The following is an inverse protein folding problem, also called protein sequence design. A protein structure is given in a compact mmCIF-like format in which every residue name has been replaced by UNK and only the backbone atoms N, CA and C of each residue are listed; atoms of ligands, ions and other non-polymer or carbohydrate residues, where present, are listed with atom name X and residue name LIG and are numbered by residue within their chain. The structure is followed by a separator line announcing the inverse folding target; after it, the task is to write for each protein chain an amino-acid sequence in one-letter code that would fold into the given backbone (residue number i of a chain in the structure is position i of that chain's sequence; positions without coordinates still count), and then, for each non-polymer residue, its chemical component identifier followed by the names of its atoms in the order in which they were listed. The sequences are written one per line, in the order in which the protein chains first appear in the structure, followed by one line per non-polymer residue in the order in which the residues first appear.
data_IF_382281493204
#
_entry.id   IF_382281493204
#
_cell.length_a   1.000
_cell.length_b   1.000
_cell.length_c   1.000
_cell.angle_alpha   90.00
_cell.angle_beta   90.00
_cell.angle_gamma   90.00
#
_symmetry.space_group_name_H-M   'P 1'
#
loop_
_entity.id
_entity.type
_entity.pdbx_description
1 polymer ?
#
# COMPACT_ATOMS: atom_id res chain seq x y z
N UNK A 1 3.29 -42.88 -63.37
CA UNK A 1 2.00 -42.19 -62.32
C UNK A 1 2.38 -42.40 -60.55
N UNK A 2 2.70 -41.71 -60.08
CA UNK A 2 1.68 -40.31 -59.20
C UNK A 2 3.02 -39.75 -58.42
N UNK A 3 2.71 -38.45 -58.59
CA UNK A 3 3.67 -37.52 -57.58
C UNK A 3 2.91 -37.62 -56.26
N UNK A 4 3.15 -37.43 -55.40
CA UNK A 4 2.61 -37.12 -53.96
C UNK A 4 4.38 -37.03 -52.81
N UNK A 5 5.09 -37.43 -53.56
CA UNK A 5 6.08 -37.02 -52.39
C UNK A 5 6.92 -35.76 -52.01
N UNK A 6 6.49 -34.60 -52.29
CA UNK A 6 6.48 -33.23 -52.07
C UNK A 6 5.61 -32.07 -51.84
N UNK A 7 4.18 -32.66 -50.91
CA UNK A 7 3.21 -31.68 -49.91
C UNK A 7 2.96 -32.51 -48.95
N UNK A 8 3.70 -32.90 -47.94
CA UNK A 8 2.76 -33.06 -46.43
C UNK A 8 3.97 -32.12 -45.33
N UNK A 9 3.93 -31.17 -44.71
CA UNK A 9 4.45 -31.34 -43.28
C UNK A 9 5.37 -30.71 -43.04
N UNK A 10 5.52 -29.33 -43.29
CA UNK A 10 6.43 -28.65 -42.58
C UNK A 10 5.51 -27.69 -41.97
N UNK A 11 4.86 -28.48 -40.73
CA UNK A 11 4.29 -27.47 -39.38
C UNK A 11 4.82 -28.52 -38.20
N UNK A 12 5.50 -28.11 -37.35
CA UNK A 12 5.78 -28.78 -36.62
C UNK A 12 4.87 -28.94 -35.25
N UNK A 13 4.57 -30.25 -34.90
CA UNK A 13 3.36 -30.78 -34.02
C UNK A 13 4.37 -30.25 -32.20
N UNK A 14 4.62 -29.32 -32.21
CA UNK A 14 5.71 -28.97 -31.32
C UNK A 14 5.26 -26.94 -30.76
N UNK A 15 3.65 -26.83 -31.00
CA UNK A 15 3.47 -25.39 -30.54
C UNK A 15 2.40 -25.10 -30.18
N UNK A 16 1.49 -26.25 -29.63
CA UNK A 16 0.02 -26.55 -29.12
C UNK A 16 -0.22 -26.73 -27.69
N UNK A 17 1.12 -27.23 -27.10
CA UNK A 17 1.13 -26.91 -25.19
C UNK A 17 1.57 -25.58 -25.10
N UNK A 18 0.95 -24.34 -24.20
CA UNK A 18 1.00 -24.39 -23.25
C UNK A 18 0.56 -22.96 -22.62
N UNK A 19 0.27 -22.12 -23.38
CA UNK A 19 -0.40 -20.65 -22.69
C UNK A 19 -1.21 -19.63 -23.54
N UNK A 20 -2.34 -20.38 -23.32
CA UNK A 20 -3.73 -19.64 -23.37
C UNK A 20 -4.60 -19.84 -22.63
N UNK A 21 -4.77 -20.10 -21.35
CA UNK A 21 -5.80 -20.39 -20.48
C UNK A 21 -5.79 -19.35 -18.92
N UNK A 22 -4.84 -18.13 -19.04
CA UNK A 22 -5.34 -17.32 -17.82
C UNK A 22 -4.55 -15.73 -17.46
N UNK A 23 -5.06 -14.41 -18.01
CA UNK A 23 -5.01 -13.94 -17.69
C UNK A 23 -5.66 -12.34 -17.62
N UNK A 24 -7.10 -12.53 -17.17
CA UNK A 24 -7.56 -11.62 -16.75
C UNK A 24 -6.99 -10.98 -15.45
N UNK A 25 -5.86 -10.26 -15.19
CA UNK A 25 -4.95 -9.90 -14.11
C UNK A 25 -5.80 -8.83 -13.41
N UNK A 26 -7.29 -9.28 -12.73
CA UNK A 26 -8.07 -8.04 -11.65
C UNK A 26 -7.51 -8.10 -10.28
N UNK A 27 -6.34 -7.93 -10.06
CA UNK A 27 -5.99 -6.95 -8.67
C UNK A 27 -5.81 -5.45 -8.82
N UNK A 28 -7.07 -4.72 -8.68
CA UNK A 28 -7.13 -3.83 -8.21
C UNK A 28 -8.46 -3.85 -6.79
N UNK A 29 -8.17 -5.09 -5.81
CA UNK A 29 -8.42 -4.42 -4.78
C UNK A 29 -7.87 -3.05 -4.32
N UNK A 30 -8.12 -2.35 -4.87
CA UNK A 30 -7.66 -0.61 -4.05
C UNK A 30 -8.43 -0.80 -2.54
N UNK A 31 -7.32 -0.73 -1.79
CA UNK A 31 -7.39 -0.68 -0.46
C UNK A 31 -8.55 0.03 0.00
N UNK A 32 -10.05 -0.75 0.20
CA UNK A 32 -10.86 0.34 1.14
C UNK A 32 -10.41 0.52 2.11
N UNK A 33 -10.00 1.12 3.16
CA UNK A 33 -9.26 1.15 4.55
C UNK A 33 -10.38 0.82 5.19
N UNK A 34 -10.64 -0.56 5.64
CA UNK A 34 -12.01 -0.50 5.89
C UNK A 34 -12.48 -0.83 7.82
N UNK A 35 -11.36 -0.20 7.98
CA UNK A 35 -11.63 0.18 9.47
C UNK A 35 -10.27 1.06 9.67
N UNK A 36 -9.89 2.23 9.49
CA UNK A 36 -8.27 2.65 9.99
C UNK A 36 -8.44 2.57 11.41
N UNK A 37 -7.98 2.34 12.41
CA UNK A 37 -7.28 2.58 13.51
C UNK A 37 -7.90 3.79 13.89
N UNK A 38 -8.39 3.76 15.89
CA UNK A 38 -8.92 5.41 16.31
C UNK A 38 -7.64 6.07 16.30
N UNK A 39 -6.48 5.41 16.78
CA UNK A 39 -5.45 6.31 17.35
C UNK A 39 -4.95 7.10 15.47
N UNK A 40 -4.94 6.38 13.93
CA UNK A 40 -4.53 7.61 13.05
C UNK A 40 -5.46 8.40 12.45
N UNK A 41 -6.64 8.05 13.31
CA UNK A 41 -8.03 9.19 12.55
C UNK A 41 -7.49 10.48 13.83
N UNK A 42 -6.65 10.50 14.62
CA UNK A 42 -7.45 11.46 15.69
C UNK A 42 -6.36 12.92 15.42
N UNK A 43 -7.06 13.30 15.23
CA UNK A 43 -6.16 15.02 15.10
C UNK A 43 -5.13 15.18 16.44
N UNK A 44 -3.96 15.46 16.16
CA UNK A 44 -3.15 16.26 17.03
C UNK A 44 -3.37 17.38 17.75
N UNK A 45 -3.18 17.12 19.08
CA UNK A 45 -3.45 18.76 19.96
C UNK A 45 -2.59 19.07 20.85
N UNK A 46 -1.53 20.40 20.44
CA UNK A 46 -0.71 20.37 21.05
C UNK A 46 -0.38 21.03 22.87
N UNK A 47 -2.14 21.30 22.74
CA UNK A 47 -2.14 21.95 24.34
C UNK A 47 -1.69 23.15 24.89
N UNK A 48 -1.92 23.86 25.92
CA UNK A 48 -1.59 24.78 25.95
C UNK A 48 -0.15 25.46 26.76
N UNK A 49 0.40 24.63 27.32
CA UNK A 49 2.23 24.37 27.73
C UNK A 49 2.55 24.68 26.78
N UNK A 50 3.92 25.46 26.30
CA UNK A 50 5.29 25.84 26.04
C UNK A 50 6.57 24.90 25.56
N UNK A 51 6.48 23.42 25.82
CA UNK A 51 7.34 22.88 25.63
C UNK A 51 7.23 22.20 24.34
N UNK A 52 8.61 22.17 23.69
CA UNK A 52 9.04 21.70 22.63
C UNK A 52 8.95 20.65 21.87
N UNK A 53 8.22 19.34 22.47
CA UNK A 53 8.39 17.95 22.58
C UNK A 53 7.65 17.89 20.99
N UNK A 54 8.85 17.16 20.02
CA UNK A 54 8.49 16.82 18.61
C UNK A 54 7.30 15.08 18.59
N UNK A 55 6.42 15.28 18.51
CA UNK A 55 5.46 14.26 18.51
C UNK A 55 4.82 13.61 16.79
N UNK A 56 3.68 12.62 16.92
CA UNK A 56 3.74 12.52 15.31
C UNK A 56 2.28 12.02 15.70
N UNK A 57 1.84 11.94 14.43
CA UNK A 57 0.59 11.61 13.83
C UNK A 57 0.13 11.05 12.76
N UNK A 58 -0.64 10.16 12.18
CA UNK A 58 -1.19 9.65 10.59
C UNK A 58 -1.53 10.97 10.07
N UNK A 59 -1.27 11.27 8.71
CA UNK A 59 -2.02 12.39 7.96
C UNK A 59 -2.63 11.46 6.74
N UNK A 60 -3.79 11.32 7.03
CA UNK A 60 -4.20 10.17 5.76
C UNK A 60 -4.44 11.08 4.02
N UNK A 61 -4.27 12.45 4.15
CA UNK A 61 -4.55 12.96 2.48
C UNK A 61 -3.40 13.10 2.58
N UNK A 62 -1.85 12.79 2.94
CA UNK A 62 -0.63 12.61 2.45
C UNK A 62 -0.11 11.52 2.66
N UNK A 63 -1.23 10.46 3.18
CA UNK A 63 -0.80 9.15 3.19
C UNK A 63 0.53 8.72 4.04
N UNK A 64 0.70 9.54 5.44
CA UNK A 64 1.98 9.66 5.62
C UNK A 64 2.30 9.77 7.26
N UNK A 65 3.08 9.40 8.24
CA UNK A 65 3.13 9.86 9.32
C UNK A 65 3.50 11.67 9.79
N UNK A 66 3.32 12.67 10.13
CA UNK A 66 4.06 13.95 10.32
C UNK A 66 4.43 14.33 11.52
N UNK A 67 5.48 14.81 11.75
CA UNK A 67 5.87 15.58 12.93
C UNK A 67 4.87 16.69 13.46
N UNK A 68 4.67 16.94 14.34
CA UNK A 68 3.64 17.95 15.02
C UNK A 68 4.46 18.55 16.68
N UNK A 69 4.67 19.54 17.27
CA UNK A 69 4.45 20.03 18.33
C UNK A 69 3.62 19.86 19.23
N UNK A 70 4.37 19.26 20.72
CA UNK A 70 3.49 19.23 21.72
C UNK A 70 3.71 20.08 22.52
N UNK A 71 2.91 20.90 23.69
CA UNK A 71 3.11 21.58 24.27
C UNK A 71 3.53 21.13 25.69
N UNK A 72 3.27 19.43 25.60
CA UNK A 72 4.09 18.95 27.06
C UNK A 72 2.48 18.47 28.20
N UNK A 73 1.87 19.34 28.03
CA UNK A 73 -0.03 18.97 29.11
C UNK A 73 -0.66 19.14 27.71
N UNK A 74 -2.41 18.60 28.68
CA UNK A 74 -3.14 19.02 28.82
C UNK A 74 -3.58 19.12 26.69
N UNK A 75 -2.64 18.61 25.85
CA UNK A 75 -2.98 18.23 24.40
C UNK A 75 -3.28 16.86 24.44
N UNK A 76 -3.18 16.43 22.82
CA UNK A 76 -3.39 14.94 22.31
C UNK A 76 -2.30 14.45 21.38
N UNK A 77 -1.40 13.54 22.05
CA UNK A 77 -0.54 13.07 21.39
C UNK A 77 -0.87 11.41 20.60
N UNK A 78 -0.92 11.59 19.15
CA UNK A 78 -1.52 9.91 18.93
C UNK A 78 -0.20 8.84 18.92
N UNK A 79 1.05 9.33 18.75
CA UNK A 79 2.21 8.67 18.80
C UNK A 79 3.21 9.16 19.06
N UNK A 80 4.41 8.33 20.30
CA UNK A 80 5.52 9.26 20.73
C UNK A 80 6.39 9.64 19.34
N UNK A 81 6.91 8.34 18.70
CA UNK A 81 7.83 8.24 17.60
C UNK A 81 7.16 8.05 16.10
N UNK A 82 8.00 8.41 15.07
CA UNK A 82 7.42 8.39 13.69
C UNK A 82 7.35 6.67 13.48
N UNK A 83 8.55 5.85 13.99
CA UNK A 83 7.86 4.27 14.28
C UNK A 83 6.71 3.93 14.42
N UNK A 84 6.52 4.40 15.43
CA UNK A 84 5.29 3.98 16.37
C UNK A 84 4.01 4.13 15.38
N UNK A 85 4.35 5.22 14.55
CA UNK A 85 3.21 6.03 13.74
C UNK A 85 2.68 4.96 12.39
N UNK A 86 4.20 4.78 12.14
CA UNK A 86 4.40 4.11 10.72
C UNK A 86 3.72 2.44 10.56
N UNK A 87 4.22 1.69 11.70
CA UNK A 87 4.11 0.56 12.32
C UNK A 87 2.53 0.40 12.27
N UNK A 88 1.95 1.15 13.22
CA UNK A 88 0.72 1.20 13.66
C UNK A 88 -0.56 1.35 12.33
N UNK A 89 -0.16 2.83 11.67
CA UNK A 89 -1.02 3.09 10.83
C UNK A 89 -0.77 2.19 9.44
N UNK A 90 0.43 1.15 9.19
CA UNK A 90 0.65 0.25 8.03
C UNK A 90 1.15 1.07 6.55
N UNK A 91 1.55 2.36 7.42
CA UNK A 91 2.38 2.99 6.73
C UNK A 91 3.32 3.17 5.76
N UNK A 92 4.28 2.96 4.94
CA UNK A 92 5.72 3.08 4.26
C UNK A 92 6.29 4.82 4.41
N UNK A 93 7.34 4.78 4.95
CA UNK A 93 8.36 6.55 5.23
C UNK A 93 9.00 6.59 4.16
#
# INVERSE_FOLDING_TARGET
MSVHWLRRLRVPVLGILLAGLAGCGGASSGGVREELPVACVVKPDPGPCRSNQVRFYYDYRDDRCKAFTYGGCEGRVPFPTLQSCVEFCGVTQ
#
